data_IF_341602375333
#
_entry.id   IF_341602375333
#
_cell.length_a   1.000
_cell.length_b   1.000
_cell.length_c   1.000
_cell.angle_alpha   90.00
_cell.angle_beta   90.00
_cell.angle_gamma   90.00
#
_symmetry.space_group_name_H-M   'P 1'
#
loop_
_entity.id
_entity.type
_entity.pdbx_description
1 polymer ?
#
# COMPACT_ATOMS: atom_id res chain seq x y z
N UNK A 1 -18.48 -18.67 -32.91
CA UNK A 1 -17.78 -17.66 -33.26
C UNK A 1 -16.38 -17.46 -33.23
N UNK A 2 -15.69 -17.98 -31.63
CA UNK A 2 -14.31 -18.00 -31.48
C UNK A 2 -13.38 -18.65 -32.33
N UNK A 3 -13.93 -19.76 -32.16
CA UNK A 3 -13.07 -21.09 -33.32
C UNK A 3 -12.97 -20.14 -34.76
N UNK A 4 -13.86 -19.52 -35.21
CA UNK A 4 -13.64 -18.36 -36.72
C UNK A 4 -12.77 -17.14 -35.93
N UNK A 5 -12.93 -16.27 -35.37
CA UNK A 5 -12.46 -15.04 -35.13
C UNK A 5 -11.24 -15.34 -34.37
N UNK A 6 -10.85 -16.19 -33.48
CA UNK A 6 -9.26 -16.00 -33.42
C UNK A 6 -8.51 -15.92 -33.84
N UNK A 7 -8.72 -16.92 -35.24
CA UNK A 7 -7.20 -17.48 -36.29
C UNK A 7 -7.53 -16.00 -37.49
N UNK A 8 -8.12 -15.09 -37.33
CA UNK A 8 -8.77 -13.84 -37.88
C UNK A 8 -7.61 -12.80 -37.16
N UNK A 9 -8.12 -12.72 -35.94
CA UNK A 9 -7.39 -11.83 -34.85
C UNK A 9 -5.60 -12.21 -34.59
N UNK A 10 -5.28 -13.48 -34.63
CA UNK A 10 -4.05 -14.06 -34.48
C UNK A 10 -3.14 -13.56 -35.94
N UNK A 11 -3.83 -13.99 -37.11
CA UNK A 11 -3.06 -13.43 -38.26
C UNK A 11 -3.21 -12.15 -38.42
N UNK A 12 -4.23 -11.00 -38.26
CA UNK A 12 -4.28 -9.77 -38.01
C UNK A 12 -2.65 -9.43 -37.53
N UNK A 13 -2.86 -9.57 -36.08
CA UNK A 13 -1.81 -9.23 -34.94
C UNK A 13 -0.11 -9.41 -35.55
N UNK A 14 -0.12 -11.11 -36.23
CA UNK A 14 1.18 -11.37 -36.33
C UNK A 14 1.55 -10.40 -37.98
N UNK A 15 0.41 -9.89 -38.44
CA UNK A 15 0.66 -9.56 -39.54
C UNK A 15 0.89 -7.73 -40.31
N UNK A 16 0.25 -7.28 -39.22
CA UNK A 16 0.14 -5.70 -38.89
C UNK A 16 1.36 -5.29 -37.77
N UNK A 17 1.87 -4.32 -38.66
CA UNK A 17 3.02 -3.36 -37.80
C UNK A 17 2.40 -2.77 -36.67
N UNK A 18 2.46 -3.22 -35.47
CA UNK A 18 1.65 -2.76 -34.39
C UNK A 18 2.90 -1.92 -33.81
N UNK A 19 4.12 -1.91 -34.02
CA UNK A 19 5.13 -0.44 -34.19
C UNK A 19 4.85 0.58 -34.07
N UNK A 20 3.82 0.87 -35.01
CA UNK A 20 3.39 2.32 -35.76
C UNK A 20 1.93 2.96 -34.74
N UNK A 21 1.12 1.78 -34.08
CA UNK A 21 0.18 2.33 -33.33
C UNK A 21 0.28 2.90 -32.44
N UNK A 22 -0.43 4.05 -31.80
CA UNK A 22 -0.37 5.02 -30.34
C UNK A 22 -1.16 3.73 -29.28
N UNK A 23 -0.51 4.02 -28.26
CA UNK A 23 -1.39 3.09 -27.00
C UNK A 23 -2.68 3.04 -27.30
N UNK A 24 -3.31 3.73 -27.68
CA UNK A 24 -4.68 3.87 -28.13
C UNK A 24 -5.04 2.49 -28.85
N UNK A 25 -4.08 2.78 -30.22
CA UNK A 25 -4.20 2.18 -31.61
C UNK A 25 -4.09 0.68 -30.83
N UNK A 26 -3.10 -0.15 -29.65
CA UNK A 26 -3.06 -1.38 -29.20
C UNK A 26 -4.02 -2.04 -29.35
N UNK A 27 -5.19 -1.33 -28.72
CA UNK A 27 -6.85 -1.96 -28.71
C UNK A 27 -7.33 -2.42 -30.35
N UNK A 28 -6.86 -1.85 -31.24
CA UNK A 28 -7.04 -2.25 -32.80
C UNK A 28 -7.87 -3.37 -32.63
N UNK A 29 -7.17 -4.53 -32.21
CA UNK A 29 -7.75 -6.37 -32.27
C UNK A 29 -8.87 -6.47 -31.53
N UNK A 30 -9.10 -5.74 -29.97
CA UNK A 30 -10.27 -5.69 -29.55
C UNK A 30 -11.89 -5.08 -30.33
N UNK A 31 -11.41 -4.07 -31.05
CA UNK A 31 -12.54 -3.20 -31.65
C UNK A 31 -12.52 -3.72 -33.49
N UNK A 32 -11.42 -4.61 -33.62
CA UNK A 32 -11.93 -5.51 -34.81
C UNK A 32 -13.10 -6.92 -34.48
N UNK A 33 -12.83 -7.32 -33.43
CA UNK A 33 -13.75 -8.74 -32.53
C UNK A 33 -14.85 -7.81 -32.76
N UNK A 34 -15.44 -6.95 -32.07
CA UNK A 34 -17.00 -6.51 -31.72
C UNK A 34 -17.35 -6.57 -33.41
N UNK A 35 -16.95 -5.93 -34.72
CA UNK A 35 -17.32 -5.17 -35.41
C UNK A 35 -17.59 -6.68 -36.09
N UNK A 36 -16.34 -7.57 -36.11
CA UNK A 36 -16.37 -9.15 -36.59
C UNK A 36 -17.73 -9.66 -36.63
N UNK A 37 -18.25 -9.55 -35.30
CA UNK A 37 -19.28 -10.36 -34.69
C UNK A 37 -20.47 -10.27 -35.71
N UNK A 38 -20.67 -8.42 -36.03
CA UNK A 38 -21.92 -8.55 -36.59
C UNK A 38 -21.79 -9.09 -38.00
N UNK A 39 -20.21 -9.16 -38.69
CA UNK A 39 -20.07 -9.81 -40.19
C UNK A 39 -19.99 -11.33 -40.03
N UNK A 40 -20.08 -12.08 -38.58
CA UNK A 40 -20.71 -13.21 -39.06
C UNK A 40 -21.89 -13.80 -39.08
N UNK A 41 -22.83 -12.57 -37.75
CA UNK A 41 -23.98 -13.14 -37.83
C UNK A 41 -24.54 -12.75 -38.74
N UNK A 42 -24.71 -11.63 -39.75
CA UNK A 42 -25.02 -11.36 -41.50
C UNK A 42 -24.63 -12.54 -41.87
N UNK A 43 -23.52 -12.78 -41.91
CA UNK A 43 -23.08 -14.28 -42.71
C UNK A 43 -24.14 -15.20 -42.51
N UNK A 44 -24.17 -15.73 -41.58
CA UNK A 44 -24.94 -16.92 -40.71
C UNK A 44 -26.15 -16.62 -41.20
N UNK A 45 -26.70 -15.58 -41.14
CA UNK A 45 -28.75 -15.08 -41.39
C UNK A 45 -28.49 -15.55 -43.00
N UNK A 46 -27.45 -14.87 -44.10
CA UNK A 46 -27.41 -15.61 -45.13
C UNK A 46 -27.94 -16.38 -45.78
N UNK A 47 -26.70 -17.43 -45.53
CA UNK A 47 -26.53 -18.52 -45.63
C UNK A 47 -27.70 -19.58 -45.00
N UNK A 48 -28.54 -18.78 -44.43
CA UNK A 48 -29.73 -19.59 -43.93
C UNK A 48 -29.42 -20.79 -42.87
N UNK A 49 -28.77 -20.62 -42.09
CA UNK A 49 -28.11 -21.41 -40.77
C UNK A 49 -28.91 -21.95 -40.11
N UNK A 50 -29.92 -21.73 -40.37
CA UNK A 50 -31.55 -22.00 -39.14
C UNK A 50 -31.53 -21.40 -37.83
N UNK A 51 -30.49 -20.64 -37.80
CA UNK A 51 -30.23 -19.84 -36.37
C UNK A 51 -31.43 -18.57 -36.04
N UNK A 52 -31.93 -18.87 -34.86
CA UNK A 52 -32.48 -17.85 -34.34
C UNK A 52 -31.72 -16.69 -33.49
N UNK A 53 -31.81 -15.56 -34.11
CA UNK A 53 -31.06 -14.58 -33.07
C UNK A 53 -32.32 -13.96 -32.37
N UNK A 54 -31.78 -13.67 -31.06
CA UNK A 54 -33.02 -12.74 -30.15
C UNK A 54 -31.42 -11.77 -29.80
N UNK A 55 -32.00 -10.16 -29.72
CA UNK A 55 -31.34 -9.46 -29.20
C UNK A 55 -31.87 -9.01 -27.55
N UNK A 56 -31.00 -9.41 -26.62
CA UNK A 56 -31.29 -9.03 -25.63
C UNK A 56 -30.54 -8.00 -24.90
N UNK A 57 -31.16 -7.10 -24.26
CA UNK A 57 -31.03 -5.91 -23.76
C UNK A 57 -29.87 -5.85 -22.75
N UNK A 58 -28.57 -5.48 -22.99
CA UNK A 58 -27.86 -5.46 -22.36
C UNK A 58 -27.92 -4.24 -21.32
N UNK A 59 -27.78 -4.52 -20.00
CA UNK A 59 -27.59 -3.66 -18.77
C UNK A 59 -26.52 -3.58 -18.56
N UNK A 60 -25.87 -2.05 -18.99
CA UNK A 60 -24.42 -1.81 -18.15
C UNK A 60 -24.71 -1.46 -17.27
N UNK A 61 -24.66 -2.54 -15.68
CA UNK A 61 -24.90 -2.24 -14.45
C UNK A 61 -23.25 -0.94 -14.07
N UNK A 62 -23.60 0.38 -14.70
CA UNK A 62 -22.74 1.23 -13.99
C UNK A 62 -23.24 1.48 -12.90
N UNK A 63 -23.02 0.77 -11.68
CA UNK A 63 -23.18 0.87 -10.47
C UNK A 63 -22.31 1.91 -9.75
N UNK A 64 -22.92 3.37 -9.79
CA UNK A 64 -21.62 3.86 -9.11
C UNK A 64 -21.05 3.98 -8.00
N UNK A 65 -22.34 3.26 -6.83
CA UNK A 65 -21.53 2.55 -5.65
C UNK A 65 -21.37 1.03 -5.92
N UNK A 66 -19.43 1.03 -5.73
CA UNK A 66 -19.23 -0.22 -5.32
C UNK A 66 -19.97 -0.98 -4.16
N UNK A 67 -20.56 -1.82 -3.80
CA UNK A 67 -20.64 -2.69 -2.96
C UNK A 67 -20.25 -4.12 -2.89
N UNK A 68 -19.08 -4.00 -2.03
CA UNK A 68 -18.50 -5.34 -2.39
C UNK A 68 -19.81 -5.80 -0.91
N UNK A 69 -19.98 -6.98 -1.71
CA UNK A 69 -20.42 -7.88 -0.58
C UNK A 69 -19.91 -9.20 -1.15
N UNK A 70 -18.85 -9.05 0.12
CA UNK A 70 -17.98 -10.67 0.49
C UNK A 70 -19.03 -11.95 0.13
N UNK A 71 -18.45 -12.58 -1.19
CA UNK A 71 -19.21 -13.81 -1.38
C UNK A 71 -18.56 -15.03 -0.48
N UNK A 72 -19.31 -14.83 0.62
CA UNK A 72 -18.54 -15.83 1.89
C UNK A 72 -18.59 -17.23 1.23
N UNK A 73 -18.12 -17.87 0.52
CA UNK A 73 -17.98 -19.14 -0.06
C UNK A 73 -17.33 -19.53 1.40
N UNK A 74 -17.98 -20.12 2.32
CA UNK A 74 -17.84 -20.96 3.32
C UNK A 74 -17.56 -22.07 2.49
N UNK A 75 -16.49 -22.93 2.51
CA UNK A 75 -16.64 -24.77 2.28
C UNK A 75 -17.46 -24.94 3.03
N UNK A 76 -18.14 -25.69 2.31
CA UNK A 76 -19.62 -26.36 2.94
C UNK A 76 -19.13 -27.43 4.35
N UNK A 77 -19.56 -27.06 5.75
CA UNK A 77 -19.01 -27.58 6.76
C UNK A 77 -17.94 -26.98 7.58
N UNK A 78 -17.06 -26.02 6.95
CA UNK A 78 -16.28 -25.04 7.68
C UNK A 78 -16.61 -24.02 8.50
N UNK A 79 -17.04 -24.46 9.91
CA UNK A 79 -17.37 -23.10 10.88
C UNK A 79 -16.80 -22.65 11.75
N UNK A 80 -15.38 -22.61 11.14
CA UNK A 80 -14.44 -21.54 12.08
C UNK A 80 -14.62 -20.43 12.12
N UNK A 81 -14.36 -19.81 13.21
CA UNK A 81 -14.52 -18.02 13.54
C UNK A 81 -13.69 -17.58 12.51
N UNK A 82 -14.31 -16.24 11.19
CA UNK A 82 -14.09 -15.57 10.59
C UNK A 82 -13.09 -14.57 11.33
N UNK A 83 -11.40 -14.54 10.62
CA UNK A 83 -10.72 -13.03 10.97
C UNK A 83 -10.97 -12.71 9.87
N UNK A 84 -11.10 -10.92 9.53
CA UNK A 84 -10.68 -10.11 8.66
C UNK A 84 -9.77 -9.60 8.60
N UNK A 85 -8.75 -9.79 7.37
CA UNK A 85 -7.37 -8.99 7.30
C UNK A 85 -7.60 -8.27 6.47
N UNK A 86 -7.58 -7.20 5.95
CA UNK A 86 -7.00 -6.28 5.16
C UNK A 86 -5.50 -5.66 4.23
N UNK A 87 -5.38 -5.91 3.79
CA UNK A 87 -3.93 -5.08 3.38
C UNK A 87 -4.04 -4.05 2.28
N UNK A 88 -3.43 -3.59 1.87
CA UNK A 88 -3.01 -2.52 1.01
C UNK A 88 -1.65 -2.38 -0.15
N UNK A 89 -1.89 -2.26 -1.48
CA UNK A 89 -0.45 -2.42 -2.27
C UNK A 89 -0.57 -2.33 -3.99
N UNK A 90 -0.19 -2.10 -4.43
CA UNK A 90 0.44 -1.44 -5.78
C UNK A 90 0.75 -2.76 -6.82
N UNK A 91 1.01 -2.86 -7.51
CA UNK A 91 1.15 -4.24 -8.45
C UNK A 91 3.14 -4.33 -7.81
N UNK A 92 3.48 -3.11 -8.03
CA UNK A 92 4.84 -3.64 -7.63
C UNK A 92 5.39 -4.24 -6.48
N UNK A 93 4.38 -4.27 -5.22
CA UNK A 93 4.49 -4.47 -3.88
C UNK A 93 3.89 -5.76 -3.79
N UNK A 94 3.52 -6.54 -4.64
CA UNK A 94 3.21 -7.79 -4.72
C UNK A 94 3.31 -8.64 -4.04
N UNK A 95 5.18 -8.88 -4.40
CA UNK A 95 6.15 -10.20 -3.57
C UNK A 95 6.27 -9.61 -2.46
N UNK A 96 6.44 -8.68 -1.82
CA UNK A 96 6.08 -8.42 -0.51
C UNK A 96 5.48 -8.62 0.49
N UNK A 97 3.82 -8.16 0.01
CA UNK A 97 2.76 -8.19 0.32
C UNK A 97 2.78 -9.67 0.37
N UNK A 98 3.28 -10.66 -0.73
CA UNK A 98 2.53 -12.14 -0.83
C UNK A 98 3.68 -12.84 0.59
N UNK A 99 5.00 -12.28 0.60
CA UNK A 99 5.99 -12.45 1.87
C UNK A 99 4.93 -12.46 3.32
N UNK A 100 4.60 -11.09 3.03
CA UNK A 100 3.74 -10.73 4.39
C UNK A 100 2.64 -11.49 5.03
N UNK A 101 1.91 -12.13 3.61
CA UNK A 101 0.65 -12.77 4.23
C UNK A 101 1.53 -14.21 4.57
N UNK A 102 2.67 -14.75 3.52
CA UNK A 102 2.59 -16.25 4.08
C UNK A 102 2.90 -15.98 5.16
N UNK A 103 4.07 -14.98 5.68
CA UNK A 103 4.66 -15.30 7.61
C UNK A 103 3.46 -15.27 7.89
N UNK A 104 2.14 -14.46 7.54
CA UNK A 104 1.30 -14.37 8.47
C UNK A 104 0.34 -15.94 8.86
N UNK A 105 0.21 -16.71 7.52
CA UNK A 105 -0.32 -17.84 7.47
C UNK A 105 0.36 -18.54 8.50
N UNK A 106 1.52 -19.18 7.95
CA UNK A 106 2.54 -19.68 8.89
C UNK A 106 2.41 -20.19 9.91
N UNK A 107 2.57 -18.69 10.92
CA UNK A 107 2.05 -18.58 11.87
C UNK A 107 0.72 -18.50 12.53
N UNK A 108 -0.10 -18.61 11.46
CA UNK A 108 -1.80 -18.44 12.31
C UNK A 108 -2.34 -19.79 12.62
N UNK A 109 -3.43 -19.71 13.89
CA UNK A 109 -4.00 -20.76 14.02
C UNK A 109 -4.62 -21.04 13.54
N UNK A 110 -5.01 -22.45 13.22
CA UNK A 110 -5.51 -23.32 12.14
C UNK A 110 -7.22 -23.10 12.61
N UNK A 111 -7.41 -22.47 14.23
CA UNK A 111 -8.96 -22.68 14.67
C UNK A 111 -9.48 -21.48 14.25
N UNK A 112 -9.03 -20.83 13.81
CA UNK A 112 -9.65 -19.52 12.51
C UNK A 112 -9.67 -19.53 11.40
N UNK A 113 -10.12 -19.62 10.69
CA UNK A 113 -10.41 -19.01 9.25
C UNK A 113 -10.34 -17.48 8.84
N UNK A 114 -9.02 -16.72 7.52
CA UNK A 114 -8.82 -15.93 7.16
C UNK A 114 -8.70 -15.12 6.17
N UNK A 115 -9.83 -14.40 6.18
CA UNK A 115 -10.45 -13.57 4.79
C UNK A 115 -9.29 -12.68 4.48
N UNK A 116 -8.82 -12.57 3.63
CA UNK A 116 -7.99 -11.84 3.41
C UNK A 116 -8.51 -10.78 1.97
N UNK A 117 -8.41 -9.29 2.33
CA UNK A 117 -8.61 -8.64 1.16
C UNK A 117 -7.40 -7.45 0.95
N UNK A 118 -7.29 -7.78 -0.09
CA UNK A 118 -6.15 -6.89 -0.60
C UNK A 118 -7.14 -5.55 -1.62
N UNK A 119 -6.74 -4.42 -0.83
CA UNK A 119 -7.56 -3.20 -1.67
C UNK A 119 -6.12 -2.63 -2.64
N UNK A 120 -6.69 -2.63 -3.75
CA UNK A 120 -5.97 -2.56 -4.90
C UNK A 120 -6.45 -1.90 -6.13
N UNK A 121 -5.49 -1.03 -6.90
CA UNK A 121 -5.57 -0.53 -8.25
C UNK A 121 -5.38 -1.05 -9.47
N UNK A 122 -3.92 -1.97 -9.25
CA UNK A 122 -3.14 -2.35 -10.37
C UNK A 122 -2.64 -3.53 -10.20
N UNK A 123 -3.10 -4.17 -9.68
CA UNK A 123 -2.50 -5.68 -9.75
C UNK A 123 -2.40 -6.28 -10.51
N UNK A 124 -1.92 -6.73 -11.60
CA UNK A 124 -2.27 -7.80 -12.85
C UNK A 124 -2.77 -8.88 -12.60
N UNK A 125 -4.04 -9.57 -13.41
CA UNK A 125 -4.60 -10.74 -13.09
C UNK A 125 -3.36 -11.84 -12.83
N UNK A 126 -2.62 -12.16 -13.25
CA UNK A 126 -1.60 -13.13 -13.49
C UNK A 126 -1.10 -12.87 -12.13
N UNK A 127 -0.88 -11.74 -11.43
CA UNK A 127 -0.18 -12.10 -10.24
C UNK A 127 -1.21 -12.16 -9.18
N UNK A 128 -2.40 -12.37 -9.32
CA UNK A 128 -3.42 -12.02 -8.35
C UNK A 128 -3.61 -13.29 -8.45
N UNK A 129 -3.49 -14.53 -9.54
CA UNK A 129 -3.68 -15.70 -9.55
C UNK A 129 -2.65 -16.74 -9.01
N UNK A 130 -1.22 -16.48 -9.38
CA UNK A 130 -0.01 -16.81 -8.51
C UNK A 130 -0.38 -16.87 -7.09
N UNK A 131 -0.86 -15.79 -6.61
CA UNK A 131 -1.16 -15.28 -5.13
C UNK A 131 -1.66 -16.47 -4.55
N UNK A 132 -2.92 -16.58 -5.06
CA UNK A 132 -4.44 -16.76 -4.85
C UNK A 132 -3.94 -18.60 -4.92
N UNK A 133 -3.36 -19.00 -6.21
CA UNK A 133 -2.56 -20.54 -6.01
C UNK A 133 -1.69 -21.10 -5.41
N UNK A 134 -0.70 -19.89 -4.82
CA UNK A 134 0.36 -20.11 -4.24
C UNK A 134 -0.41 -20.56 -2.58
N UNK A 135 -1.54 -19.38 -2.05
CA UNK A 135 -2.09 -19.75 -0.83
C UNK A 135 -2.92 -20.86 -0.99
N UNK A 136 -3.88 -21.27 -1.37
CA UNK A 136 -4.60 -22.29 -1.84
C UNK A 136 -3.82 -23.79 -2.14
N UNK A 137 -3.13 -23.57 -2.45
CA UNK A 137 -1.90 -24.49 -2.22
C UNK A 137 -1.58 -25.28 -0.90
N UNK A 138 -1.23 -24.57 -0.10
CA UNK A 138 -0.49 -24.61 1.33
C UNK A 138 -1.51 -24.70 2.63
N UNK A 139 -2.40 -23.81 2.75
CA UNK A 139 -3.42 -23.41 3.32
C UNK A 139 -5.42 -23.53 3.39
N UNK A 140 -5.48 -24.07 3.97
CA UNK A 140 -6.97 -24.61 4.10
C UNK A 140 -8.23 -23.67 4.75
N UNK A 141 -7.36 -22.81 5.89
CA UNK A 141 -8.25 -21.60 5.95
C UNK A 141 -7.82 -20.16 5.86
N UNK A 142 -7.77 -20.30 4.23
CA UNK A 142 -7.40 -18.67 3.62
C UNK A 142 -8.30 -18.63 3.05
N UNK A 143 -8.96 -17.29 2.37
CA UNK A 143 -9.47 -16.98 1.06
C UNK A 143 -8.62 -15.55 0.93
N UNK A 144 -8.44 -15.35 -0.26
CA UNK A 144 -8.00 -13.70 -0.87
C UNK A 144 -9.00 -13.08 -1.78
N UNK A 145 -8.87 -12.01 -1.57
CA UNK A 145 -10.10 -11.12 -2.65
C UNK A 145 -9.40 -9.71 -2.72
N UNK A 146 -9.46 -9.64 -3.81
CA UNK A 146 -8.82 -8.37 -4.11
C UNK A 146 -9.80 -7.15 -4.45
N UNK A 147 -9.73 -6.16 -4.11
CA UNK A 147 -11.02 -5.08 -4.07
C UNK A 147 -10.25 -3.66 -5.21
N UNK A 148 -10.83 -3.61 -6.49
CA UNK A 148 -10.00 -2.64 -6.72
C UNK A 148 -10.50 -1.17 -6.41
N UNK A 149 -9.80 -0.39 -5.77
CA UNK A 149 -10.49 0.79 -5.35
C UNK A 149 -10.66 1.84 -5.91
N UNK A 150 -9.55 2.13 -7.47
CA UNK A 150 -9.97 3.21 -8.29
C UNK A 150 -10.96 4.17 -8.14
N UNK A 151 -12.52 3.73 -8.50
CA UNK A 151 -13.37 4.50 -8.67
C UNK A 151 -13.71 5.00 -7.08
N UNK A 152 -13.36 4.31 -6.11
CA UNK A 152 -13.81 4.87 -4.62
C UNK A 152 -12.57 6.47 -4.48
N UNK A 153 -11.06 5.93 -4.76
CA UNK A 153 -10.52 7.13 -4.38
C UNK A 153 -10.23 8.37 -5.98
N UNK A 154 -10.81 8.07 -6.75
CA UNK A 154 -10.73 9.02 -8.05
C UNK A 154 -11.37 10.63 -7.71
N UNK A 155 -12.42 10.43 -6.62
CA UNK A 155 -13.04 11.38 -6.44
C UNK A 155 -12.59 12.70 -5.70
N UNK A 156 -11.42 11.85 -4.94
CA UNK A 156 -10.56 12.59 -3.75
C UNK A 156 -9.50 12.81 -4.22
N UNK A 157 -8.77 14.11 -3.76
CA UNK A 157 -7.36 14.27 -4.38
C UNK A 157 -6.17 13.93 -3.41
N UNK A 158 -5.82 12.64 -3.25
CA UNK A 158 -4.75 12.18 -2.18
C UNK A 158 -4.15 11.97 -2.83
N UNK A 159 -2.99 12.88 -1.93
CA UNK A 159 -1.81 13.00 -2.52
C UNK A 159 -0.89 12.65 -1.47
N UNK A 160 0.35 12.36 -1.25
CA UNK A 160 1.37 12.36 -0.58
C UNK A 160 2.48 13.13 -0.36
N UNK A 161 2.75 13.59 0.62
CA UNK A 161 3.48 15.02 0.64
C UNK A 161 5.21 13.80 1.05
N UNK A 162 5.51 12.79 0.90
CA UNK A 162 6.25 11.82 1.27
C UNK A 162 6.67 10.93 0.31
N UNK A 163 7.96 11.25 -1.05
CA UNK A 163 8.19 10.36 -1.80
C UNK A 163 7.95 8.92 -1.83
N UNK A 164 8.50 8.60 -0.17
CA UNK A 164 8.23 7.04 -0.16
C UNK A 164 7.38 6.47 0.59
N UNK A 165 6.42 7.18 0.22
CA UNK A 165 4.42 6.55 0.67
C UNK A 165 4.04 6.73 -0.50
N UNK A 166 3.37 5.65 -0.86
CA UNK A 166 2.30 6.13 -1.84
C UNK A 166 0.64 6.01 -1.48
N UNK A 167 -0.03 6.47 -2.53
CA UNK A 167 -1.17 6.29 -1.94
C UNK A 167 -2.23 5.25 -1.90
N UNK A 168 -1.56 4.38 -1.73
CA UNK A 168 -2.05 3.30 -1.22
C UNK A 168 -1.99 3.02 -0.02
N UNK A 169 -1.30 4.19 1.18
CA UNK A 169 -1.62 3.90 2.07
C UNK A 169 -2.80 5.00 3.16
N UNK A 170 -3.90 5.19 2.28
CA UNK A 170 -5.03 5.80 2.21
C UNK A 170 -6.10 4.83 2.02
N UNK A 171 -5.87 3.64 1.76
CA UNK A 171 -6.54 2.70 1.07
C UNK A 171 -7.43 2.46 2.46
N UNK A 172 -6.64 1.90 3.76
CA UNK A 172 -7.28 1.64 5.07
C UNK A 172 -8.56 2.31 5.59
N UNK A 173 -8.84 3.61 5.01
CA UNK A 173 -9.63 4.51 5.22
C UNK A 173 -11.07 3.84 4.67
N UNK A 174 -10.87 3.12 3.70
CA UNK A 174 -11.63 2.69 2.90
C UNK A 174 -12.20 1.32 3.41
N UNK A 175 -11.63 0.32 4.55
CA UNK A 175 -12.08 -1.06 5.09
C UNK A 175 -13.63 -0.65 5.60
N UNK A 176 -13.99 0.26 5.91
CA UNK A 176 -15.11 0.50 7.08
C UNK A 176 -16.09 0.60 5.92
N UNK A 177 -15.81 1.23 4.80
CA UNK A 177 -17.01 0.66 3.65
C UNK A 177 -17.12 -0.81 3.07
N UNK A 178 -16.25 -0.97 2.72
CA UNK A 178 -15.97 -1.91 1.34
C UNK A 178 -15.70 -3.51 2.21
N UNK A 179 -15.77 -3.26 3.91
CA UNK A 179 -15.59 -4.48 4.60
C UNK A 179 -17.25 -3.84 5.76
N UNK A 180 -18.48 -4.33 5.20
CA UNK A 180 -19.26 -3.25 6.28
C UNK A 180 -20.17 -4.78 7.31
N UNK A 181 -19.87 -5.81 7.13
CA UNK A 181 -20.16 -6.55 7.83
C UNK A 181 -18.93 -7.16 8.58
N UNK A 182 -18.16 -6.81 8.75
CA UNK A 182 -17.57 -7.23 9.87
C UNK A 182 -17.33 -5.57 10.83
N UNK A 183 -17.07 -6.04 12.33
CA UNK A 183 -17.07 -4.64 13.00
C UNK A 183 -16.03 -4.48 13.71
N UNK A 184 -15.53 -5.71 13.20
CA UNK A 184 -13.71 -5.48 13.51
C UNK A 184 -12.65 -6.27 12.40
N UNK A 185 -11.64 -5.28 11.74
CA UNK A 185 -10.72 -5.73 11.11
C UNK A 185 -9.41 -5.38 11.13
N UNK A 186 -8.43 -6.42 10.76
CA UNK A 186 -7.30 -6.35 11.17
C UNK A 186 -6.33 -5.49 9.74
N UNK A 187 -5.64 -4.08 9.88
CA UNK A 187 -5.47 -3.90 8.82
C UNK A 187 -3.63 -3.97 8.76
N UNK A 188 -3.43 -4.60 7.85
CA UNK A 188 -1.58 -4.77 8.23
C UNK A 188 -0.67 -4.10 6.78
N UNK A 189 0.57 -3.48 7.27
CA UNK A 189 1.17 -2.92 5.71
C UNK A 189 1.90 -4.40 5.09
N UNK A 190 2.57 -3.66 3.88
CA UNK A 190 2.61 -4.96 2.83
C UNK A 190 4.05 -5.15 2.96
N UNK A 191 5.18 -4.92 4.27
CA UNK A 191 6.14 -4.84 4.76
C UNK A 191 6.54 -5.33 6.18
N UNK A 192 5.80 -6.42 6.41
CA UNK A 192 5.85 -7.13 7.66
C UNK A 192 6.70 -8.27 7.41
N UNK A 193 7.53 -8.64 8.63
CA UNK A 193 7.11 -10.10 8.85
C UNK A 193 6.38 -10.35 10.19
N UNK A 194 5.16 -11.57 9.86
CA UNK A 194 4.26 -12.13 11.40
C UNK A 194 4.93 -13.13 11.79
N UNK A 195 5.60 -13.22 12.98
CA UNK A 195 6.18 -14.70 13.67
C UNK A 195 4.76 -14.90 14.85
N UNK A 196 4.41 -13.90 15.37
CA UNK A 196 3.16 -14.42 16.49
C UNK A 196 1.59 -14.77 15.76
N UNK A 197 0.86 -14.84 16.49
CA UNK A 197 -0.64 -15.52 15.87
C UNK A 197 -1.50 -14.23 15.87
N UNK A 198 -1.62 -14.06 14.68
CA UNK A 198 -2.57 -12.95 14.34
C UNK A 198 -4.21 -12.56 14.93
N UNK A 199 -4.42 -14.03 15.66
CA UNK A 199 -5.63 -13.73 16.08
C UNK A 199 -5.63 -13.41 17.34
N UNK A 200 -4.05 -13.52 17.99
CA UNK A 200 -4.22 -13.13 19.93
C UNK A 200 -4.36 -11.25 19.32
N UNK A 201 -4.05 -10.86 17.81
CA UNK A 201 -4.23 -9.35 18.23
C UNK A 201 -5.04 -8.74 17.58
N UNK A 202 -6.29 -10.10 16.71
CA UNK A 202 -7.69 -9.69 16.58
C UNK A 202 -8.56 -10.00 17.79
N UNK A 203 -8.31 -10.51 18.69
CA UNK A 203 -9.13 -11.21 19.96
C UNK A 203 -9.07 -9.71 21.32
N UNK A 204 -7.51 -8.79 20.71
CA UNK A 204 -7.47 -7.59 21.91
C UNK A 204 -9.35 -6.99 21.90
N UNK A 205 -9.48 -6.92 23.12
CA UNK A 205 -10.57 -5.76 23.54
C UNK A 205 -10.57 -4.11 22.93
N UNK A 206 -11.49 -4.15 22.45
CA UNK A 206 -10.97 -2.46 22.38
C UNK A 206 -12.35 -1.58 22.74
N UNK A 207 -13.39 -2.37 23.35
CA UNK A 207 -14.28 -1.59 23.84
C UNK A 207 -14.76 -0.23 23.19
N UNK A 208 -14.79 0.58 23.42
CA UNK A 208 -15.27 1.58 22.79
C UNK A 208 -14.16 2.76 21.79
N UNK A 209 -13.20 2.46 21.83
CA UNK A 209 -12.12 2.55 21.14
C UNK A 209 -12.11 2.21 19.60
N UNK A 210 -11.72 3.35 18.82
CA UNK A 210 -11.99 3.27 17.83
C UNK A 210 -10.64 1.80 17.07
N UNK A 211 -9.77 2.25 17.20
CA UNK A 211 -8.38 1.04 16.71
C UNK A 211 -7.27 0.34 17.82
N UNK A 212 -6.99 -0.24 17.85
CA UNK A 212 -5.57 -0.76 18.72
C UNK A 212 -4.30 -0.89 17.89
N UNK A 213 -3.40 -0.14 18.06
CA UNK A 213 -1.77 -0.01 17.89
C UNK A 213 -1.03 -0.13 18.87
N UNK A 214 0.15 -0.07 18.12
CA UNK A 214 1.28 0.26 18.86
C UNK A 214 2.10 2.28 19.19
N UNK A 215 2.45 2.47 19.71
CA UNK A 215 2.65 3.24 19.63
C UNK A 215 4.10 3.52 18.34
N UNK A 216 4.37 4.75 18.28
CA UNK A 216 5.42 5.15 17.52
C UNK A 216 6.52 5.52 18.01
N UNK A 217 7.56 4.78 18.08
CA UNK A 217 8.90 4.83 19.01
C UNK A 217 9.93 5.60 18.52
N UNK A 218 9.70 5.97 16.63
CA UNK A 218 10.55 6.95 16.20
C UNK A 218 10.00 8.03 16.20
N UNK A 219 8.62 8.60 16.23
CA UNK A 219 7.78 9.85 16.36
C UNK A 219 8.34 10.03 17.65
N UNK A 220 8.31 9.07 18.98
CA UNK A 220 8.13 9.83 20.22
C UNK A 220 9.59 10.41 20.43
N UNK A 221 10.69 9.41 19.97
CA UNK A 221 12.15 9.93 19.88
C UNK A 221 12.49 11.40 19.50
N UNK A 222 12.01 11.79 18.17
CA UNK A 222 11.76 12.97 17.58
C UNK A 222 10.94 13.52 18.65
N UNK A 223 9.86 13.61 18.98
CA UNK A 223 9.37 14.50 20.15
C UNK A 223 9.98 15.31 21.36
N UNK A 224 11.01 14.25 21.41
CA UNK A 224 12.32 14.82 22.69
C UNK A 224 13.78 15.54 21.90
N UNK A 225 13.63 15.06 20.72
CA UNK A 225 14.60 15.95 20.05
C UNK A 225 15.22 17.51 20.88
N UNK A 226 16.30 18.20 20.74
CA UNK A 226 16.34 19.49 20.99
C UNK A 226 15.65 20.26 20.00
N UNK A 227 15.52 20.54 19.11
CA UNK A 227 14.65 21.85 18.30
C UNK A 227 13.08 21.68 18.48
N UNK A 228 12.23 20.57 19.29
CA UNK A 228 11.05 20.73 19.97
C UNK A 228 10.04 20.99 18.16
N UNK A 229 10.11 20.53 17.70
CA UNK A 229 9.63 20.82 16.40
C UNK A 229 8.67 19.53 16.27
N UNK A 230 9.06 18.51 16.58
CA UNK A 230 7.77 17.69 16.29
C UNK A 230 6.77 17.86 17.57
N UNK A 231 6.97 17.98 18.52
CA UNK A 231 6.14 18.31 19.77
C UNK A 231 5.02 19.78 19.45
N UNK A 232 5.58 19.97 18.77
CA UNK A 232 5.14 21.68 18.08
C UNK A 232 3.88 21.58 17.07
N UNK A 233 4.64 20.52 15.81
CA UNK A 233 3.50 19.95 14.84
C UNK A 233 2.39 19.05 15.22
N UNK A 234 2.70 18.50 16.29
CA UNK A 234 1.32 17.60 16.98
C UNK A 234 0.88 18.35 17.88
N UNK A 235 0.80 19.26 18.35
CA UNK A 235 -0.06 20.35 18.88
C UNK A 235 -0.78 21.18 18.10
N UNK A 236 0.21 21.78 16.62
CA UNK A 236 -0.67 23.20 16.28
C UNK A 236 -0.74 22.61 14.94
N UNK A 237 -0.73 21.08 14.26
CA UNK A 237 -1.22 20.82 12.75
C UNK A 237 -1.73 19.99 13.38
N UNK A 238 -1.79 18.65 14.02
CA UNK A 238 -2.53 17.68 14.68
C UNK A 238 -3.64 17.76 15.50
N UNK A 239 -3.51 19.20 16.26
CA UNK A 239 -4.11 19.40 17.30
C UNK A 239 -4.17 18.41 18.70
N UNK A 240 -3.39 17.47 18.56
CA UNK A 240 -3.00 16.18 19.66
C UNK A 240 -2.75 17.31 20.86
N UNK A 241 -3.40 16.77 21.87
CA UNK A 241 -3.35 16.59 23.56
C UNK A 241 -2.09 16.09 23.72
N UNK A 242 -1.41 15.21 23.38
CA UNK A 242 -0.87 14.60 24.23
C UNK A 242 0.10 13.44 22.82
N UNK A 243 1.64 14.64 22.85
CA UNK A 243 2.43 13.74 21.84
C UNK A 243 3.05 12.40 21.80
N UNK A 244 3.05 12.33 23.15
CA UNK A 244 3.54 10.76 23.86
C UNK A 244 2.20 9.69 23.20
N UNK A 245 1.28 9.82 23.08
CA UNK A 245 -0.02 8.90 22.40
C UNK A 245 0.10 8.66 20.93
N UNK A 246 1.15 9.20 19.91
CA UNK A 246 1.43 9.12 18.47
C UNK A 246 1.45 7.39 18.53
N UNK A 247 0.81 6.97 17.36
CA UNK A 247 0.85 5.46 16.98
C UNK A 247 1.53 5.56 15.77
N UNK A 248 1.93 3.83 15.81
CA UNK A 248 2.18 3.86 14.34
C UNK A 248 0.97 3.03 13.38
N UNK A 249 0.70 3.09 12.18
CA UNK A 249 -0.11 2.71 11.47
C UNK A 249 -0.29 1.85 10.71
N UNK A 250 0.91 1.00 10.48
CA UNK A 250 1.10 -0.15 9.73
C UNK A 250 0.71 -1.37 9.82
N UNK A 251 0.27 -1.21 11.64
CA UNK A 251 -0.39 -2.60 12.37
C UNK A 251 -1.79 -1.68 13.00
N UNK A 252 -2.84 -2.47 12.48
CA UNK A 252 -3.92 -1.83 13.10
C UNK A 252 -4.81 -2.98 13.76
N UNK A 253 -5.76 -3.16 15.09
CA UNK A 253 -6.61 -3.67 15.00
C UNK A 253 -8.04 -2.61 14.87
N UNK A 254 -8.89 -2.44 13.84
CA UNK A 254 -9.98 -1.48 13.32
C UNK A 254 -11.40 -1.99 13.91
N UNK A 255 -12.05 -0.93 14.90
CA UNK A 255 -13.44 -0.91 15.21
C UNK A 255 -13.89 -0.47 14.15
N UNK A 256 -14.05 -1.00 12.80
CA UNK A 256 -14.86 0.14 11.79
C UNK A 256 -16.31 -0.12 12.33
N UNK A 257 -17.16 -0.39 13.13
CA UNK A 257 -18.39 -0.41 13.56
C UNK A 257 -18.34 1.08 14.39
N UNK A 258 -17.12 1.06 15.07
CA UNK A 258 -17.37 2.49 15.89
C UNK A 258 -16.72 3.55 15.02
N UNK A 259 -15.67 3.63 13.89
CA UNK A 259 -15.55 4.14 12.86
C UNK A 259 -16.56 5.02 11.90
N UNK A 260 -17.09 3.38 11.34
CA UNK A 260 -18.92 4.27 11.08
C UNK A 260 -19.54 5.25 11.70
N UNK A 261 -19.50 4.71 12.82
CA UNK A 261 -20.34 5.54 13.78
C UNK A 261 -19.99 6.86 14.01
N UNK A 262 -19.15 6.89 14.06
CA UNK A 262 -18.13 8.25 14.48
C UNK A 262 -17.83 9.44 13.24
N UNK A 263 -17.51 8.66 12.18
CA UNK A 263 -17.31 9.27 10.75
C UNK A 263 -17.76 8.64 9.77
N UNK A 264 -18.52 9.21 8.54
CA UNK A 264 -19.03 8.56 7.41
C UNK A 264 -17.08 8.51 6.67
N UNK A 265 -17.30 7.84 5.71
CA UNK A 265 -16.10 7.76 4.79
C UNK A 265 -15.72 8.89 4.16
N UNK A 266 -16.61 9.42 3.44
CA UNK A 266 -16.29 10.68 3.16
C UNK A 266 -15.61 11.97 3.85
N UNK A 267 -15.90 11.97 5.17
CA UNK A 267 -15.28 13.07 6.14
C UNK A 267 -13.51 12.09 6.59
N UNK A 268 -13.36 10.99 6.45
CA UNK A 268 -12.25 10.51 6.88
C UNK A 268 -11.50 10.54 5.39
N UNK A 269 -12.05 10.47 4.45
CA UNK A 269 -11.41 11.17 2.81
C UNK A 269 -10.99 12.48 2.58
N UNK A 270 -12.07 13.36 3.49
CA UNK A 270 -11.71 15.00 3.31
C UNK A 270 -10.54 15.04 4.27
N UNK A 271 -10.27 14.37 5.49
CA UNK A 271 -9.22 15.03 7.04
C UNK A 271 -7.66 13.90 5.68
N UNK A 272 -7.89 12.63 4.98
CA UNK A 272 -7.04 12.71 4.31
C UNK A 272 -6.27 13.32 3.37
N UNK A 273 -7.44 14.49 2.61
CA UNK A 273 -6.82 15.43 1.58
C UNK A 273 -6.14 16.65 2.39
N UNK A 274 -6.12 16.71 3.73
CA UNK A 274 -5.34 17.76 4.20
C UNK A 274 -3.58 17.95 4.14
N UNK A 275 -3.57 18.73 2.98
CA UNK A 275 -1.68 18.95 2.54
C UNK A 275 -0.73 19.11 3.73
N UNK A 276 -1.44 19.58 5.02
CA UNK A 276 -0.69 20.24 6.07
C UNK A 276 -0.10 19.04 6.77
N UNK A 277 -0.48 17.21 7.17
CA UNK A 277 -0.44 16.22 7.24
C UNK A 277 1.52 15.75 6.65
N UNK A 278 2.52 15.79 7.60
CA UNK A 278 3.41 14.79 6.96
C UNK A 278 3.61 13.83 6.52
N UNK A 279 3.51 12.80 7.37
CA UNK A 279 2.60 11.36 7.50
C UNK A 279 1.22 10.75 7.26
N UNK A 280 0.77 11.74 5.79
CA UNK A 280 0.09 11.00 5.38
C UNK A 280 -1.63 10.56 6.17
N UNK A 281 -1.61 9.32 5.56
CA UNK A 281 -2.68 8.40 6.73
C UNK A 281 -2.64 8.15 8.61
N UNK A 282 -1.06 7.96 8.47
CA UNK A 282 -1.00 7.77 10.16
C UNK A 282 -1.37 9.14 10.95
N UNK A 283 -0.73 10.40 10.27
CA UNK A 283 -1.21 11.52 11.15
C UNK A 283 -2.82 11.61 10.93
N UNK A 284 -3.88 11.34 10.24
CA UNK A 284 -5.04 11.61 9.98
C UNK A 284 -6.04 10.74 10.93
N UNK A 285 -5.19 9.84 11.47
CA UNK A 285 -5.73 8.59 12.29
C UNK A 285 -5.06 9.17 13.42
N UNK A 286 -4.12 9.41 13.84
CA UNK A 286 -3.72 10.19 15.56
C UNK A 286 -4.41 11.48 15.51
N UNK A 287 -4.46 12.70 14.69
CA UNK A 287 -5.15 13.38 14.77
C UNK A 287 -7.15 12.70 15.39
N UNK A 288 -7.72 12.28 14.70
CA UNK A 288 -8.82 12.03 15.07
C UNK A 288 -9.16 10.94 15.75
N UNK A 289 -8.40 9.77 15.90
CA UNK A 289 -8.66 8.50 16.93
C UNK A 289 -7.36 8.80 18.52
N UNK A 290 -7.50 10.20 18.69
CA UNK A 290 -6.62 10.69 20.04
C UNK A 290 -7.59 9.96 20.94
N UNK A 291 -6.93 9.95 22.27
CA UNK A 291 -8.06 9.37 23.46
C UNK A 291 -9.08 8.06 22.95
N UNK A 292 -8.89 7.43 21.95
CA UNK A 292 -9.56 6.27 21.36
C UNK A 292 -8.70 5.63 20.90
N UNK A 293 -7.88 4.99 21.70
CA UNK A 293 -6.85 3.93 21.26
C UNK A 293 -6.53 3.20 22.21
N UNK A 294 -6.68 1.82 21.85
CA UNK A 294 -6.06 0.61 22.89
C UNK A 294 -4.51 0.50 22.25
N UNK A 295 -3.81 0.81 23.46
CA UNK A 295 -2.29 0.44 23.36
C UNK A 295 -1.23 -0.44 23.09
N UNK A 296 -1.10 -1.22 22.22
CA UNK A 296 -0.40 -2.44 22.33
C UNK A 296 0.82 -2.33 22.35
N UNK A 297 1.31 -3.28 23.13
CA UNK A 297 2.71 -3.86 23.71
C UNK A 297 3.79 -3.96 22.30
N UNK A 298 5.07 -3.46 22.27
CA UNK A 298 5.99 -3.31 21.16
C UNK A 298 6.37 -4.57 20.20
N UNK A 299 5.95 -5.81 20.74
CA UNK A 299 5.87 -7.15 20.06
C UNK A 299 5.26 -6.99 19.13
N UNK A 300 4.20 -6.77 18.98
CA UNK A 300 2.73 -6.42 17.70
C UNK A 300 3.23 -5.41 17.05
N UNK A 301 4.79 -4.61 16.61
CA UNK A 301 5.16 -3.83 15.89
C UNK A 301 6.50 -3.18 15.80
N UNK A 302 7.75 -4.64 16.13
CA UNK A 302 8.86 -3.90 16.03
C UNK A 302 9.42 -3.24 14.99
N UNK A 303 9.44 -2.04 15.19
CA UNK A 303 11.02 -1.45 14.05
C UNK A 303 11.91 -2.02 13.57
N UNK A 304 12.37 -1.92 12.37
CA UNK A 304 14.13 -2.45 12.26
C UNK A 304 14.44 -0.91 12.45
N UNK A 305 16.02 -1.18 12.71
CA UNK A 305 16.72 -0.15 12.65
C UNK A 305 17.18 0.45 11.63
N UNK A 306 16.14 0.86 11.30
CA UNK A 306 16.72 2.05 9.48
C UNK A 306 17.67 2.82 9.42
N UNK A 307 18.51 3.08 9.27
CA UNK A 307 20.11 3.99 8.93
C UNK A 307 20.67 4.45 10.68
N UNK A 308 20.51 3.41 11.79
CA UNK A 308 20.66 3.49 12.67
C UNK A 308 20.07 4.01 13.98
N UNK A 309 18.83 4.08 13.67
CA UNK A 309 17.75 5.14 14.37
C UNK A 309 17.47 4.34 15.99
N UNK A 310 17.75 3.57 16.09
CA UNK A 310 17.64 3.34 17.49
C UNK A 310 18.63 3.92 18.21
N UNK A 311 19.71 4.08 18.12
CA UNK A 311 20.86 5.09 18.55
C UNK A 311 20.28 6.65 18.70
N UNK A 312 19.81 6.87 17.45
CA UNK A 312 19.79 8.36 17.05
C UNK A 312 18.85 8.75 17.44
N UNK A 313 17.63 8.41 17.14
CA UNK A 313 17.01 8.40 17.98
C UNK A 313 15.75 7.85 18.48
N UNK A 314 15.34 6.76 18.67
CA UNK A 314 14.39 6.10 19.54
C UNK A 314 15.21 5.91 21.14
N UNK A 315 15.89 5.94 21.04
CA UNK A 315 16.89 6.49 22.54
C UNK A 315 16.58 7.83 22.98
N UNK A 316 15.88 8.57 22.43
CA UNK A 316 15.76 9.88 22.72
C UNK A 316 13.75 9.84 23.57
N UNK A 317 13.68 8.49 23.01
CA UNK A 317 12.09 8.28 23.73
C UNK A 317 12.34 8.38 25.06
N UNK A 318 10.68 8.61 25.95
CA UNK A 318 10.88 8.41 27.38
C UNK A 318 11.32 6.91 27.91
N UNK A 319 12.24 7.00 28.65
CA UNK A 319 13.01 5.50 29.23
C UNK A 319 11.78 4.24 29.32
N UNK A 320 11.18 4.38 30.23
CA UNK A 320 10.27 3.45 29.98
C UNK A 320 9.43 2.36 28.68
N UNK A 321 9.56 3.74 27.89
CA UNK A 321 8.94 3.37 26.06
C UNK A 321 10.11 2.23 25.04
N UNK A 322 11.69 3.36 25.50
CA UNK A 322 12.20 2.77 24.80
C UNK A 322 13.01 1.35 25.48
N UNK A 323 12.83 1.39 26.83
CA UNK A 323 12.97 0.39 27.50
C UNK A 323 11.64 -0.65 27.06
N UNK A 324 10.67 -0.67 27.09
CA UNK A 324 9.77 -1.63 26.47
C UNK A 324 10.08 -1.88 24.78
N UNK A 325 10.38 -1.23 24.18
CA UNK A 325 10.71 -1.00 22.87
C UNK A 325 12.17 -1.99 22.33
N UNK A 326 13.07 -2.06 23.27
CA UNK A 326 14.61 -2.64 23.40
C UNK A 326 14.11 -4.40 23.90
N UNK A 327 12.96 -4.44 25.06
CA UNK A 327 12.63 -5.50 25.41
C UNK A 327 12.22 -6.65 24.54
N UNK A 328 11.09 -6.06 23.68
CA UNK A 328 10.45 -6.37 22.66
C UNK A 328 11.44 -7.37 21.63
N UNK A 329 12.92 -6.76 21.16
CA UNK A 329 13.66 -6.64 20.30
C UNK A 329 13.83 -8.43 20.20
N UNK A 330 13.37 -9.07 21.46
CA UNK A 330 13.77 -10.51 21.62
C UNK A 330 12.45 -11.60 21.50
N UNK A 331 11.47 -10.49 21.13
CA UNK A 331 10.43 -11.57 21.43
C UNK A 331 9.13 -11.01 20.32
N UNK A 332 9.56 -10.43 19.19
CA UNK A 332 9.35 -9.80 18.38
C UNK A 332 7.76 -10.70 17.66
N UNK A 333 6.67 -10.58 17.91
CA UNK A 333 5.46 -10.99 16.64
C UNK A 333 5.02 -10.28 15.64
N UNK A 334 5.54 -9.02 15.55
CA UNK A 334 5.55 -8.73 13.85
C UNK A 334 7.15 -7.57 14.11
N UNK A 335 7.50 -7.89 12.94
CA UNK A 335 8.86 -7.01 12.07
C UNK A 335 8.61 -6.51 11.34
N UNK A 336 8.51 -5.16 11.36
CA UNK A 336 8.28 -4.00 10.48
C UNK A 336 9.38 -2.78 10.18
N UNK A 337 9.86 -3.56 8.65
CA UNK A 337 11.02 -2.79 7.71
C UNK A 337 10.11 -1.52 7.21
N UNK A 338 9.90 -0.82 8.41
CA UNK A 338 9.77 0.83 8.12
C UNK A 338 10.62 1.49 7.74
N UNK A 339 10.44 2.74 7.14
CA UNK A 339 11.56 3.46 6.28
C UNK A 339 12.05 2.83 5.05
N UNK A 340 13.37 3.26 4.94
CA UNK A 340 13.92 3.19 3.39
C UNK A 340 14.81 1.82 3.10
N UNK A 341 15.34 1.63 4.23
CA UNK A 341 15.88 0.48 4.23
C UNK A 341 15.04 -1.22 3.80
N UNK A 342 14.98 -1.88 3.17
CA UNK A 342 14.83 -2.79 3.01
C UNK A 342 14.95 -3.86 2.32
N UNK A 343 15.08 -5.12 2.89
CA UNK A 343 15.56 -6.50 2.88
C UNK A 343 15.84 -6.79 1.16
N UNK A 344 14.87 -6.57 0.43
CA UNK A 344 14.52 -6.28 -0.91
C UNK A 344 15.58 -5.50 -1.71
N UNK A 345 16.11 -4.85 -0.88
CA UNK A 345 16.75 -3.41 -1.72
C UNK A 345 18.55 -3.45 -1.15
N UNK A 346 18.80 -4.04 0.32
CA UNK A 346 20.05 -4.20 0.56
C UNK A 346 20.75 -5.60 1.71
N UNK A 347 21.51 -5.96 1.40
CA UNK A 347 22.32 -7.11 2.52
C UNK A 347 22.31 -6.77 3.79
N UNK A 348 22.56 -5.66 4.03
CA UNK A 348 22.91 -5.04 5.31
C UNK A 348 21.10 -4.68 6.42
N UNK A 349 20.65 -4.92 5.68
CA UNK A 349 19.15 -4.00 6.22
C UNK A 349 19.43 -5.41 7.95
N UNK A 350 18.56 -4.34 8.78
CA UNK A 350 18.15 -4.83 9.89
C UNK A 350 17.20 -6.36 9.81
N UNK A 351 17.70 -7.04 10.53
CA UNK A 351 16.70 -8.51 10.49
C UNK A 351 16.41 -9.11 8.65
N UNK A 352 17.58 -9.08 7.85
CA UNK A 352 17.53 -9.53 6.68
C UNK A 352 17.15 -10.63 6.72
N UNK A 353 18.01 -12.07 7.50
CA UNK A 353 17.68 -13.17 7.40
C UNK A 353 16.59 -13.44 7.42
N UNK A 354 15.71 -12.74 8.50
CA UNK A 354 14.72 -13.66 8.46
C UNK A 354 13.15 -12.80 7.86
N UNK A 355 13.41 -11.86 7.24
CA UNK A 355 12.68 -11.59 5.74
C UNK A 355 13.37 -12.90 4.80
N UNK A 356 14.10 -12.98 4.65
CA UNK A 356 14.29 -14.22 3.18
C UNK A 356 13.58 -15.74 3.82
N UNK A 357 13.79 -15.74 5.10
CA UNK A 357 13.54 -16.80 5.64
C UNK A 357 12.12 -17.51 4.94
N UNK A 358 11.03 -16.44 4.83
CA UNK A 358 9.52 -16.39 4.39
C UNK A 358 10.01 -16.07 2.95
N UNK A 359 10.53 -15.40 2.25
CA UNK A 359 10.10 -14.67 1.03
C UNK A 359 10.86 -15.35 -0.08
N UNK A 360 12.03 -16.67 0.44
CA UNK A 360 12.37 -17.63 -0.43
C UNK A 360 11.59 -18.70 -0.87
N UNK A 361 10.56 -19.17 0.05
CA UNK A 361 9.09 -20.22 -0.16
C UNK A 361 8.55 -19.46 -1.17
N UNK A 362 8.39 -18.32 -1.10
CA UNK A 362 7.47 -17.35 -2.46
C UNK A 362 7.26 -17.43 -3.88
N UNK A 363 5.90 -17.74 -4.21
CA UNK A 363 6.37 -17.74 -6.19
C UNK A 363 7.37 -16.37 -6.28
N UNK A 364 7.13 -15.22 -5.84
CA UNK A 364 8.14 -14.07 -6.23
C UNK A 364 9.46 -14.06 -6.08
N UNK A 365 10.15 -15.31 -5.24
CA UNK A 365 11.42 -15.12 -4.63
C UNK A 365 12.44 -14.44 -5.88
N UNK A 366 12.16 -15.18 -7.42
CA UNK A 366 13.69 -14.38 -7.96
C UNK A 366 12.70 -13.24 -8.56
N UNK A 367 11.55 -12.28 -8.53
CA UNK A 367 11.46 -11.22 -8.57
C UNK A 367 11.95 -10.39 -7.15
N UNK A 368 12.32 -10.15 -6.29
CA UNK A 368 12.51 -9.95 -5.20
C UNK A 368 14.03 -10.51 -5.12
N UNK A 369 14.33 -11.32 -5.49
CA UNK A 369 16.64 -11.42 -6.07
C UNK A 369 16.97 -10.59 -6.99
N UNK A 370 16.09 -10.32 -8.10
CA UNK A 370 16.38 -9.48 -8.80
C UNK A 370 16.23 -8.01 -8.40
N UNK A 371 15.15 -7.97 -7.84
CA UNK A 371 15.51 -6.43 -7.14
C UNK A 371 16.71 -6.06 -6.31
N UNK A 372 17.04 -7.01 -5.69
CA UNK A 372 17.71 -7.10 -4.48
C UNK A 372 19.48 -6.76 -5.20
N UNK A 373 19.26 -7.82 -6.33
CA UNK A 373 20.96 -7.08 -7.50
C UNK A 373 20.81 -6.00 -7.65
N UNK A 374 19.46 -5.59 -8.79
CA UNK A 374 19.62 -3.95 -9.17
C UNK A 374 20.24 -3.35 -8.23
N UNK A 375 19.63 -3.18 -6.96
CA UNK A 375 19.91 -2.51 -5.70
C UNK A 375 21.19 -2.04 -5.42
N UNK A 376 21.81 -3.43 -5.76
CA UNK A 376 23.56 -4.15 -5.46
C UNK A 376 24.28 -3.24 -6.17
N UNK A 377 23.63 -3.21 -7.75
CA UNK A 377 24.42 -2.96 -8.51
C UNK A 377 25.01 -1.29 -8.60
N UNK A 378 26.23 -0.93 -8.64
CA UNK A 378 26.46 0.12 -9.04
C UNK A 378 25.73 1.20 -9.81
N UNK A 379 25.23 2.43 -9.62
CA UNK A 379 25.09 3.21 -10.72
C UNK A 379 25.60 3.07 -12.09
N UNK A 380 25.20 3.08 -12.77
CA UNK A 380 26.03 3.04 -14.06
C UNK A 380 26.53 4.18 -14.33
N UNK A 381 27.82 4.53 -14.54
CA UNK A 381 28.82 4.91 -15.10
C UNK A 381 28.22 6.21 -16.04
N UNK A 382 27.38 7.76 -15.64
CA UNK A 382 27.19 8.43 -16.43
C UNK A 382 28.38 8.69 -17.18
N UNK A 383 28.50 8.49 -18.53
CA UNK A 383 29.32 9.13 -19.36
C UNK A 383 29.68 10.76 -19.44
N UNK A 384 31.16 11.03 -19.26
CA UNK A 384 31.12 12.06 -18.68
C UNK A 384 30.25 13.61 -20.12
N UNK A 385 30.36 12.97 -21.22
CA UNK A 385 28.92 13.10 -22.37
C UNK A 385 27.93 13.35 -21.96
N UNK A 386 27.38 12.96 -20.95
CA UNK A 386 25.96 13.05 -21.07
C UNK A 386 25.45 13.65 -19.74
N UNK A 387 26.17 14.76 -19.64
CA UNK A 387 26.14 15.91 -18.24
C UNK A 387 25.20 16.68 -19.22
N UNK A 388 24.22 16.65 -19.15
CA UNK A 388 23.20 18.02 -20.28
C UNK A 388 23.52 19.06 -18.76
N UNK A 389 23.97 20.27 -19.45
CA UNK A 389 24.44 21.23 -18.56
C UNK A 389 23.38 22.02 -18.12
N UNK A 390 21.89 21.28 -17.72
CA UNK A 390 20.51 21.92 -16.97
C UNK A 390 20.16 21.38 -15.86
N UNK A 391 21.08 20.27 -15.54
CA UNK A 391 20.75 20.29 -14.19
C UNK A 391 22.26 20.58 -12.85
N UNK A 392 22.69 22.04 -12.90
CA UNK A 392 23.50 22.33 -11.84
C UNK A 392 22.85 22.05 -10.40
N UNK A 393 23.26 20.94 -10.02
CA UNK A 393 23.25 20.61 -8.72
C UNK A 393 24.16 21.57 -7.91
N UNK A 394 24.09 22.21 -7.61
CA UNK A 394 24.42 24.03 -6.84
C UNK A 394 25.24 22.83 -5.98
N UNK A 395 26.86 22.22 -5.66
CA UNK A 395 27.47 21.66 -4.56
C UNK A 395 27.14 22.28 -3.23
N UNK A 396 26.86 21.89 -2.59
CA UNK A 396 27.15 22.05 -0.68
C UNK A 396 27.63 23.13 -0.14
N UNK A 397 28.95 23.14 -1.08
CA UNK A 397 29.53 24.31 -0.65
C UNK A 397 29.60 25.71 -1.49
N UNK A 398 28.22 25.52 -2.47
CA UNK A 398 28.31 26.51 -3.24
C UNK A 398 28.53 28.08 -2.28
N UNK A 399 29.10 29.53 -3.04
CA UNK A 399 28.47 30.65 -2.74
C UNK A 399 26.75 31.08 -2.38
N UNK A 400 26.04 30.24 -2.89
CA UNK A 400 24.78 30.84 -3.27
C UNK A 400 23.98 29.95 -1.87
N UNK A 401 24.57 28.88 -2.03
CA UNK A 401 23.47 28.24 -0.69
C UNK A 401 23.80 28.92 0.48
N UNK A 402 25.29 29.37 1.19
CA UNK A 402 25.80 30.41 2.16
C UNK A 402 24.63 31.33 2.11
N UNK A 403 24.35 32.27 1.36
CA UNK A 403 23.14 33.23 1.04
C UNK A 403 21.77 32.41 1.42
N UNK A 404 21.55 31.62 0.46
CA UNK A 404 20.03 31.19 0.55
C UNK A 404 19.43 30.17 2.00
N UNK A 405 20.21 29.67 1.93
CA UNK A 405 19.95 28.70 3.25
C UNK A 405 19.81 29.54 4.49
N UNK A 406 20.55 30.06 5.12
CA UNK A 406 19.69 31.71 6.55
C UNK A 406 18.28 31.79 5.85
N UNK A 407 18.09 32.14 4.70
CA UNK A 407 16.38 33.11 4.17
C UNK A 407 15.27 32.05 3.80
N UNK A 408 15.88 30.80 3.68
CA UNK A 408 15.01 29.81 2.95
C UNK A 408 15.70 28.24 3.47
N UNK A 409 15.40 28.06 4.60
CA UNK A 409 16.24 26.57 5.02
C UNK A 409 15.66 25.75 3.82
N UNK A 410 16.25 24.80 3.80
CA UNK A 410 15.36 23.41 2.75
C UNK A 410 14.64 22.51 3.70
N UNK A 411 13.68 22.25 2.99
CA UNK A 411 12.32 22.00 3.03
C UNK A 411 11.34 22.75 3.46
N UNK A 412 11.41 24.29 3.30
CA UNK A 412 10.74 25.18 3.47
C UNK A 412 9.94 25.77 2.39
N UNK A 413 8.44 26.11 2.93
CA UNK A 413 7.84 26.84 1.43
C UNK A 413 8.57 27.89 0.94
N UNK A 414 9.32 28.30 1.43
CA UNK A 414 10.12 29.69 0.97
C UNK A 414 10.96 29.49 0.15
N UNK A 415 11.55 28.05 0.21
CA UNK A 415 12.38 27.50 -0.95
C UNK A 415 11.95 26.70 -1.93
N UNK A 416 10.71 26.74 -1.55
CA UNK A 416 10.40 26.40 -3.01
C UNK A 416 9.18 27.16 -3.92
N UNK A 417 9.04 27.98 -3.00
CA UNK A 417 9.06 29.37 -4.00
C UNK A 417 10.24 30.29 -4.67
N UNK A 418 11.34 29.82 -3.90
CA UNK A 418 12.72 30.66 -4.65
C UNK A 418 12.58 29.36 -5.95
N UNK A 419 12.57 28.09 -5.51
CA UNK A 419 12.80 27.40 -6.98
C UNK A 419 11.87 27.88 -8.02
N UNK A 420 10.60 27.61 -7.88
CA UNK A 420 9.86 27.60 -8.56
C UNK A 420 10.13 29.24 -9.38
N UNK A 421 10.39 30.01 -9.23
CA UNK A 421 10.83 31.56 -9.73
C UNK A 421 12.22 30.71 -10.55
N UNK A 422 13.03 30.52 -9.98
CA UNK A 422 14.43 30.10 -10.46
C UNK A 422 13.72 29.46 -12.03
N UNK A 423 12.84 28.38 -11.79
CA UNK A 423 12.57 27.65 -13.26
C UNK A 423 11.77 28.24 -13.85
N UNK A 424 10.79 29.22 -13.56
CA UNK A 424 10.14 30.33 -14.40
C UNK A 424 10.87 31.43 -15.16
N UNK A 425 12.19 32.00 -14.26
CA UNK A 425 13.23 32.39 -15.51
C UNK A 425 13.89 31.81 -16.24
N UNK A 426 14.57 30.15 -15.92
CA UNK A 426 14.70 29.72 -16.89
C UNK A 426 14.26 29.54 -17.81
N UNK A 427 12.95 29.13 -17.83
CA UNK A 427 11.83 28.76 -18.91
C UNK A 427 11.64 29.77 -20.18
N UNK A 428 12.19 31.24 -19.59
CA UNK A 428 12.09 31.95 -20.43
C UNK A 428 13.77 32.65 -21.59
N UNK A 429 14.22 31.74 -21.84
CA UNK A 429 15.56 31.35 -23.19
C UNK A 429 15.04 30.93 -23.70
#
# INVERSE_FOLDING_TARGET
FCAWLFPILEEFTTTADMSLYTKEGLRTPGHLSERLLNVFLLHHERVGAGWKMKELQCVHLNQPDFHYEPEMVLPEGDFRPVIPVAFAADNNYVPMLTTTMYSMMANASNEYRYEVVVLQKDIAYENRVLMTDFFASRFDNVSIQFCDVSRLVSQYDLTTNNPHISVETYYRFLIQKLMPYYDKVLYLDSDLIVKGDVSELFNVELGDNLLAAVRDIDFLGNVNMQDGQRAKYTREVLGMQDPYAYFQAGVLALNTRAMRELHPIEKWLEFASDDRFIYNDQDVLNAHCEGRVTYLPYDWNVMIDCANRIANVFSHAPAAVFDAFNDSRGHEKIVHYAGFEKPWKMTNCDRFELYWEYARDTPFRERLMALLWKASMPAPAVPPSAIDDHECAVSDDSPLRKIIDPIAPFGTARREVLKSIGRAVQGKK
#
